data_IF_012252310816
#
_entry.id   IF_012252310816
#
_cell.length_a   1.000
_cell.length_b   1.000
_cell.length_c   1.000
_cell.angle_alpha   90.00
_cell.angle_beta   90.00
_cell.angle_gamma   90.00
#
_symmetry.space_group_name_H-M   'P 1'
#
loop_
_entity.id
_entity.type
_entity.pdbx_description
1 polymer ?
#
# COMPACT_ATOMS: atom_id res chain seq x y z
N UNK A 1 1.62 -4.39 -21.84
CA UNK A 1 1.58 -5.80 -20.83
C UNK A 1 3.25 -6.20 -20.61
N UNK A 2 3.97 -6.89 -19.90
CA UNK A 2 4.80 -7.55 -19.63
C UNK A 2 4.70 -8.71 -20.31
N UNK A 3 4.84 -9.24 -21.19
CA UNK A 3 4.87 -10.45 -21.73
C UNK A 3 6.60 -11.63 -22.00
N UNK A 4 6.29 -12.57 -22.17
CA UNK A 4 7.23 -13.46 -22.08
C UNK A 4 8.50 -13.18 -23.28
N UNK A 5 7.32 -13.32 -24.16
CA UNK A 5 7.26 -13.00 -26.15
C UNK A 5 8.15 -11.15 -26.05
N UNK A 6 7.64 -10.53 -25.42
CA UNK A 6 8.37 -9.02 -25.86
C UNK A 6 9.85 -8.99 -24.63
N UNK A 7 9.95 -9.61 -23.63
CA UNK A 7 11.37 -9.84 -23.09
C UNK A 7 12.35 -10.38 -24.26
N UNK A 8 11.58 -11.39 -24.68
CA UNK A 8 13.02 -12.34 -25.57
C UNK A 8 13.14 -11.78 -26.82
N UNK A 9 12.15 -10.65 -27.31
CA UNK A 9 12.32 -9.89 -28.59
C UNK A 9 13.42 -8.54 -28.09
N UNK A 10 13.47 -8.50 -27.34
CA UNK A 10 14.65 -7.29 -26.22
C UNK A 10 15.60 -7.74 -26.24
N UNK A 11 16.00 -8.59 -25.79
CA UNK A 11 16.94 -9.75 -25.56
C UNK A 11 17.60 -9.89 -26.98
N UNK A 12 16.71 -10.50 -28.21
CA UNK A 12 17.10 -10.58 -29.64
C UNK A 12 18.00 -9.20 -30.05
N UNK A 13 17.16 -8.07 -29.78
CA UNK A 13 17.49 -6.70 -30.18
C UNK A 13 19.12 -6.05 -29.61
N UNK A 14 18.83 -6.19 -28.09
CA UNK A 14 19.89 -6.27 -27.89
C UNK A 14 21.26 -6.75 -28.17
N UNK A 15 20.93 -8.55 -28.24
CA UNK A 15 22.45 -9.08 -28.79
C UNK A 15 22.64 -8.72 -30.35
N UNK A 16 22.03 -8.31 -31.08
CA UNK A 16 22.03 -7.70 -32.57
C UNK A 16 22.68 -6.41 -32.52
N UNK A 17 22.97 -5.89 -31.21
CA UNK A 17 23.74 -4.96 -31.59
C UNK A 17 25.44 -5.45 -31.69
N UNK A 18 26.07 -4.02 -32.31
CA UNK A 18 27.47 -3.93 -32.86
C UNK A 18 28.47 -4.90 -31.98
N UNK A 19 28.64 -5.08 -30.37
CA UNK A 19 28.32 -4.95 -29.05
C UNK A 19 27.55 -6.22 -28.81
N UNK A 20 28.80 -7.24 -28.59
CA UNK A 20 28.07 -8.80 -28.45
C UNK A 20 28.10 -8.83 -26.31
N UNK A 21 29.11 -8.43 -26.35
CA UNK A 21 29.15 -8.19 -24.29
C UNK A 21 27.85 -7.30 -23.47
N UNK A 22 27.14 -8.20 -22.94
CA UNK A 22 26.44 -7.74 -22.10
C UNK A 22 27.03 -5.92 -21.40
N UNK A 23 27.83 -6.84 -20.76
CA UNK A 23 28.73 -5.37 -19.93
C UNK A 23 28.87 -4.09 -20.71
N UNK A 24 29.15 -4.72 -22.23
CA UNK A 24 29.46 -3.15 -22.73
C UNK A 24 28.21 -1.87 -23.51
N UNK A 25 26.87 -2.78 -23.11
CA UNK A 25 26.14 -2.70 -23.11
C UNK A 25 24.84 -1.75 -22.44
N UNK A 26 25.09 -0.38 -21.95
CA UNK A 26 24.56 0.38 -21.34
C UNK A 26 22.86 0.85 -21.30
N UNK A 27 22.23 0.74 -20.44
CA UNK A 27 20.87 0.53 -20.42
C UNK A 27 20.47 1.66 -19.38
N UNK A 28 19.72 3.07 -19.84
CA UNK A 28 19.39 3.54 -19.38
C UNK A 28 17.10 3.59 -18.98
N UNK A 29 17.08 3.45 -18.22
CA UNK A 29 15.43 3.70 -17.79
C UNK A 29 15.43 4.70 -16.55
N UNK A 30 13.98 5.28 -16.82
CA UNK A 30 13.29 6.28 -15.87
C UNK A 30 12.64 5.66 -14.39
N UNK A 31 13.16 3.99 -14.18
CA UNK A 31 12.81 3.88 -12.86
C UNK A 31 14.06 2.70 -12.70
N UNK A 32 14.32 2.75 -11.41
CA UNK A 32 15.45 1.76 -10.80
C UNK A 32 15.18 0.77 -10.38
N UNK A 33 13.82 0.48 -10.71
CA UNK A 33 13.23 -0.94 -10.33
C UNK A 33 11.98 -1.54 -11.04
N UNK A 34 11.99 -3.02 -10.97
CA UNK A 34 11.06 -3.34 -11.64
C UNK A 34 10.91 -4.59 -12.41
N UNK A 35 10.22 -5.50 -13.14
CA UNK A 35 10.57 -6.78 -14.52
C UNK A 35 11.35 -6.52 -14.71
N UNK A 36 11.74 -5.37 -15.55
CA UNK A 36 12.35 -5.09 -16.71
C UNK A 36 13.82 -4.74 -16.31
N UNK A 37 13.97 -3.76 -14.83
CA UNK A 37 15.69 -4.03 -14.95
C UNK A 37 16.05 -5.20 -13.86
N UNK A 38 15.15 -5.91 -13.15
CA UNK A 38 15.24 -7.58 -13.00
C UNK A 38 16.11 -7.80 -13.36
N UNK A 39 15.03 -7.89 -15.09
CA UNK A 39 15.41 -9.15 -15.86
C UNK A 39 16.86 -8.87 -16.74
N UNK A 40 17.09 -7.19 -16.54
CA UNK A 40 18.17 -7.04 -17.48
C UNK A 40 19.51 -6.93 -17.08
N UNK A 41 19.51 -6.94 -15.40
CA UNK A 41 20.59 -7.44 -14.54
C UNK A 41 21.30 -8.85 -14.68
N UNK A 42 19.92 -9.47 -14.69
CA UNK A 42 20.12 -10.88 -14.58
C UNK A 42 20.69 -11.56 -15.88
N UNK A 43 20.26 -10.78 -16.66
CA UNK A 43 21.13 -11.00 -18.51
C UNK A 43 22.69 -10.71 -18.71
N UNK A 44 23.01 -9.55 -17.65
CA UNK A 44 24.38 -8.94 -17.75
C UNK A 44 24.26 -7.31 -18.16
N UNK A 45 23.05 -7.00 -18.11
CA UNK A 45 23.29 -5.55 -19.12
C UNK A 45 23.64 -4.82 -17.81
N UNK A 46 24.42 -3.37 -18.14
CA UNK A 46 24.77 -2.35 -17.20
C UNK A 46 23.53 -1.36 -17.29
N UNK A 47 22.67 -1.38 -16.75
CA UNK A 47 21.83 -0.68 -16.53
C UNK A 47 21.65 0.26 -15.34
N UNK A 48 21.42 1.43 -15.64
CA UNK A 48 20.97 2.67 -15.56
C UNK A 48 19.55 3.78 -15.33
N UNK A 49 19.03 3.73 -13.33
CA UNK A 49 17.97 4.31 -13.60
C UNK A 49 18.22 5.85 -13.17
N UNK A 50 17.13 6.62 -14.59
CA UNK A 50 17.69 8.06 -14.83
C UNK A 50 16.16 8.62 -13.59
N UNK A 51 16.40 9.67 -13.42
CA UNK A 51 15.19 10.50 -12.17
C UNK A 51 14.16 10.73 -13.19
N UNK A 52 12.72 11.00 -13.66
CA UNK A 52 12.43 11.58 -14.67
C UNK A 52 12.16 13.07 -14.67
N UNK A 53 12.69 13.68 -13.40
CA UNK A 53 12.86 15.32 -13.62
C UNK A 53 14.16 15.43 -13.56
N UNK A 54 14.79 14.95 -14.22
CA UNK A 54 16.32 14.74 -14.41
C UNK A 54 16.61 14.70 -15.82
N UNK A 55 15.36 13.90 -16.50
CA UNK A 55 15.51 13.36 -17.91
C UNK A 55 14.70 14.54 -18.93
N UNK A 56 13.76 15.03 -18.04
CA UNK A 56 12.84 16.34 -18.26
C UNK A 56 13.36 17.04 -18.52
N UNK A 57 14.72 18.02 -17.26
CA UNK A 57 15.75 19.21 -17.69
C UNK A 57 16.73 18.33 -19.02
N UNK A 58 17.00 17.45 -19.29
CA UNK A 58 17.84 17.24 -19.94
C UNK A 58 17.42 17.02 -21.56
N UNK A 59 15.89 17.01 -21.86
CA UNK A 59 15.14 16.81 -22.84
C UNK A 59 15.11 18.43 -23.80
N UNK A 60 14.84 19.50 -22.58
CA UNK A 60 14.37 20.91 -22.64
C UNK A 60 15.77 21.40 -23.60
N UNK A 61 17.00 20.61 -23.10
CA UNK A 61 18.21 20.96 -24.41
C UNK A 61 18.12 20.77 -25.77
N UNK A 62 17.34 19.48 -26.07
CA UNK A 62 17.21 19.24 -27.56
C UNK A 62 16.23 19.93 -28.52
N UNK A 63 15.08 20.43 -27.41
CA UNK A 63 13.66 20.80 -28.03
C UNK A 63 13.11 21.58 -27.51
N UNK A 64 12.39 22.74 -28.10
CA UNK A 64 11.81 23.68 -27.86
C UNK A 64 10.13 23.21 -27.74
N UNK A 65 10.35 23.03 -28.00
CA UNK A 65 8.69 22.29 -28.71
C UNK A 65 8.70 21.00 -28.21
N UNK A 66 7.50 21.15 -26.85
CA UNK A 66 7.00 20.15 -26.53
C UNK A 66 6.42 18.68 -27.39
N UNK A 67 7.06 18.02 -28.07
CA UNK A 67 6.28 17.22 -29.21
C UNK A 67 6.77 15.72 -28.89
N UNK A 68 6.27 14.90 -27.35
CA UNK A 68 6.60 14.12 -27.08
C UNK A 68 6.30 12.50 -28.08
N UNK A 69 7.25 11.93 -28.00
CA UNK A 69 7.39 10.61 -29.14
C UNK A 69 8.06 10.08 -27.83
N UNK A 70 7.88 8.46 -28.52
CA UNK A 70 8.61 7.22 -27.64
C UNK A 70 10.28 7.38 -27.87
N UNK A 71 10.54 7.37 -29.48
CA UNK A 71 11.73 7.43 -30.21
C UNK A 71 13.08 8.49 -29.77
N UNK A 72 12.10 9.74 -29.22
CA UNK A 72 12.95 11.06 -28.83
C UNK A 72 13.28 10.74 -26.96
N UNK A 73 12.32 10.32 -26.54
CA UNK A 73 12.65 9.87 -25.03
C UNK A 73 13.33 8.81 -24.83
N UNK A 74 13.37 7.79 -26.05
CA UNK A 74 14.85 7.31 -25.90
C UNK A 74 16.17 7.79 -26.49
N UNK A 75 16.20 8.67 -27.36
CA UNK A 75 17.48 9.02 -27.51
C UNK A 75 17.49 10.02 -26.27
N UNK A 76 16.95 10.85 -25.58
CA UNK A 76 17.11 11.79 -24.41
C UNK A 76 17.79 10.49 -23.67
N UNK A 77 17.33 9.58 -23.22
CA UNK A 77 17.88 8.19 -22.17
C UNK A 77 19.09 7.86 -22.79
N UNK A 78 19.45 7.89 -23.79
CA UNK A 78 20.70 7.25 -24.33
C UNK A 78 22.04 8.38 -24.38
N UNK A 79 21.47 9.32 -25.09
CA UNK A 79 22.44 10.24 -25.09
C UNK A 79 22.86 10.66 -23.61
N UNK A 80 21.48 11.07 -22.61
CA UNK A 80 22.69 11.20 -21.25
C UNK A 80 23.88 10.19 -21.11
N UNK A 81 23.35 8.77 -21.02
CA UNK A 81 24.12 8.11 -20.59
C UNK A 81 25.63 8.22 -21.37
N UNK A 82 25.47 8.86 -22.69
CA UNK A 82 26.48 8.78 -23.84
C UNK A 82 27.43 9.84 -23.44
N UNK A 83 27.16 11.14 -22.91
CA UNK A 83 27.61 12.21 -22.50
C UNK A 83 27.94 12.50 -20.73
N UNK A 84 26.88 12.00 -19.97
CA UNK A 84 26.77 12.27 -18.27
C UNK A 84 27.14 11.14 -17.54
N UNK A 85 27.78 9.87 -18.52
CA UNK A 85 27.76 8.72 -17.73
C UNK A 85 28.42 8.76 -16.45
N UNK A 86 29.79 9.79 -16.41
CA UNK A 86 30.39 10.13 -14.84
C UNK A 86 29.20 10.59 -14.12
N UNK A 87 28.57 10.79 -13.84
CA UNK A 87 27.27 11.76 -13.28
C UNK A 87 26.17 10.75 -12.59
N UNK A 88 26.43 9.37 -12.97
CA UNK A 88 25.25 8.51 -12.75
C UNK A 88 25.88 7.05 -12.02
N UNK A 89 25.53 6.61 -11.43
CA UNK A 89 25.86 4.96 -10.69
C UNK A 89 24.84 4.16 -11.55
N UNK A 90 25.95 2.99 -12.14
CA UNK A 90 24.86 2.04 -12.47
C UNK A 90 24.33 1.11 -11.38
N UNK A 91 23.30 0.50 -11.38
CA UNK A 91 22.38 -0.45 -10.42
C UNK A 91 22.90 -1.87 -10.50
N UNK A 92 23.87 -1.65 -9.19
CA UNK A 92 24.23 -2.94 -8.89
C UNK A 92 23.46 -4.00 -8.28
N UNK A 93 23.39 -5.04 -8.86
CA UNK A 93 22.31 -6.23 -8.71
C UNK A 93 22.51 -6.83 -6.70
N UNK A 94 21.80 -6.40 -6.32
CA UNK A 94 21.89 -6.78 -4.89
C UNK A 94 22.19 -8.15 -4.72
N UNK A 95 22.41 -8.67 -3.34
CA UNK A 95 22.63 -10.47 -3.44
C UNK A 95 21.39 -10.68 -3.04
N UNK A 96 20.56 -11.71 -3.68
CA UNK A 96 19.03 -12.34 -3.33
C UNK A 96 18.52 -11.76 -2.04
N UNK A 97 19.47 -12.43 -1.05
CA UNK A 97 18.83 -12.19 0.55
C UNK A 97 18.36 -10.47 0.68
N UNK A 98 18.97 -9.69 0.05
CA UNK A 98 18.85 -8.18 0.17
C UNK A 98 17.94 -7.77 -0.84
N UNK A 99 17.81 -8.42 -1.85
CA UNK A 99 16.61 -8.29 -3.29
C UNK A 99 14.92 -8.15 -1.87
N UNK A 100 15.29 -9.80 -1.57
CA UNK A 100 14.01 -10.62 -1.35
C UNK A 100 13.63 -9.72 0.46
N UNK A 101 14.41 -8.96 1.38
CA UNK A 101 14.25 -8.48 2.30
C UNK A 101 13.60 -6.75 1.60
N UNK A 102 14.33 -6.25 0.65
CA UNK A 102 13.90 -4.97 0.60
C UNK A 102 12.44 -5.09 -0.23
N UNK A 103 12.20 -5.84 -1.02
CA UNK A 103 10.90 -6.55 -1.46
C UNK A 103 9.55 -6.41 -0.65
N UNK A 104 10.11 -7.80 1.06
CA UNK A 104 9.12 -7.88 1.99
C UNK A 104 8.88 -6.57 2.95
N UNK A 105 9.77 -5.82 2.76
CA UNK A 105 9.83 -4.27 3.51
C UNK A 105 8.77 -3.39 2.87
N UNK A 106 9.43 -3.35 1.62
CA UNK A 106 8.22 -2.62 1.04
C UNK A 106 6.81 -2.72 0.70
N UNK A 107 6.46 -4.04 1.46
CA UNK A 107 5.15 -5.10 0.78
C UNK A 107 4.81 -4.93 2.77
N UNK A 108 5.22 -4.84 3.64
CA UNK A 108 5.21 -4.56 5.10
C UNK A 108 4.66 -3.25 5.02
N UNK A 109 5.34 -1.84 4.59
CA UNK A 109 5.40 -0.84 4.53
C UNK A 109 3.85 -0.58 3.95
N UNK A 110 3.29 -1.11 2.58
CA UNK A 110 2.51 -0.76 1.87
C UNK A 110 0.79 -1.24 2.84
N UNK A 111 1.23 -3.09 3.84
CA UNK A 111 -0.04 -3.47 4.51
C UNK A 111 -0.17 -2.65 5.61
N UNK A 112 1.10 -1.74 6.33
CA UNK A 112 0.87 -0.98 7.54
C UNK A 112 0.13 0.26 7.21
N UNK A 113 0.06 0.78 5.79
CA UNK A 113 -0.57 1.69 5.33
C UNK A 113 -2.21 1.57 5.29
N UNK A 114 -2.30 0.49 4.77
CA UNK A 114 -3.62 -0.29 4.09
C UNK A 114 -4.48 -0.49 5.82
N UNK A 115 -3.62 -1.12 6.79
CA UNK A 115 -4.54 -1.16 7.89
C UNK A 115 -4.88 0.22 8.56
N UNK A 116 -3.65 1.04 8.51
CA UNK A 116 -4.37 2.51 9.04
C UNK A 116 -5.48 3.02 8.21
N UNK A 117 -5.38 2.69 7.12
CA UNK A 117 -6.42 3.32 6.18
C UNK A 117 -7.95 2.70 6.45
N UNK A 118 -7.75 1.48 6.93
CA UNK A 118 -8.53 0.84 7.17
C UNK A 118 -9.49 1.33 8.67
N UNK A 119 -8.66 1.44 9.53
CA UNK A 119 -9.13 1.98 10.54
C UNK A 119 -9.57 3.14 11.02
N UNK A 120 -9.17 4.04 9.87
CA UNK A 120 -9.13 5.09 9.82
C UNK A 120 -10.87 5.69 8.77
N UNK A 121 -10.76 4.61 7.76
CA UNK A 121 -12.76 4.07 7.46
C UNK A 121 -13.19 3.62 8.73
N UNK A 122 -13.02 2.67 9.71
CA UNK A 122 -13.71 1.86 10.32
C UNK A 122 -14.06 3.21 11.15
N UNK A 123 -13.52 4.67 11.96
CA UNK A 123 -13.76 5.26 12.52
C UNK A 123 -14.43 6.19 12.19
N UNK A 124 -14.41 6.85 11.23
CA UNK A 124 -14.65 7.77 9.79
C UNK A 124 -16.40 7.27 10.06
N UNK A 125 -16.59 5.55 9.64
CA UNK A 125 -17.86 4.91 9.64
C UNK A 125 -18.76 5.15 10.76
N UNK A 126 -17.72 4.66 12.14
CA UNK A 126 -18.58 4.68 13.29
C UNK A 126 -19.13 6.23 14.06
N UNK A 127 -18.16 7.10 13.71
CA UNK A 127 -19.20 8.56 14.03
C UNK A 127 -19.91 8.82 12.80
N UNK A 128 -20.45 8.19 11.86
CA UNK A 128 -21.43 8.59 11.63
C UNK A 128 -23.36 7.75 11.94
N UNK A 129 -22.88 6.60 12.83
CA UNK A 129 -23.82 6.22 13.17
C UNK A 129 -24.15 5.91 14.74
N UNK A 130 -22.54 5.15 15.00
CA UNK A 130 -22.31 4.61 16.53
C UNK A 130 -21.18 5.73 16.75
N UNK A 131 -21.60 6.50 17.42
CA UNK A 131 -20.28 6.94 18.09
C UNK A 131 -19.48 6.46 19.24
N UNK A 132 -20.13 6.18 19.92
CA UNK A 132 -20.16 5.89 21.69
C UNK A 132 -19.24 4.77 21.30
N UNK A 133 -19.16 3.62 20.40
CA UNK A 133 -18.30 2.78 19.98
C UNK A 133 -17.05 3.30 19.73
N UNK A 134 -16.64 4.68 19.47
CA UNK A 134 -14.94 5.17 19.06
C UNK A 134 -14.43 5.32 20.21
N UNK A 135 -14.94 5.34 21.61
CA UNK A 135 -15.12 6.22 22.84
C UNK A 135 -14.52 5.39 24.27
N UNK A 136 -15.34 3.21 23.59
CA UNK A 136 -15.67 1.99 24.36
C UNK A 136 -14.15 1.70 24.39
N UNK A 137 -13.32 2.03 23.83
CA UNK A 137 -12.02 1.17 23.51
C UNK A 137 -10.94 2.48 23.34
N UNK A 138 -9.78 1.58 23.85
CA UNK A 138 -8.33 2.72 23.40
C UNK A 138 -8.14 2.50 21.84
N UNK A 139 -8.44 1.31 21.53
CA UNK A 139 -8.31 1.65 19.48
C UNK A 139 -9.18 1.01 19.20
N UNK A 140 -9.57 0.91 18.02
CA UNK A 140 -10.56 0.25 17.35
C UNK A 140 -10.21 -1.29 16.52
N UNK A 141 -8.95 -1.08 16.31
CA UNK A 141 -8.60 -2.12 15.55
C UNK A 141 -7.57 -3.19 16.32
N UNK A 142 -7.95 -3.29 17.63
CA UNK A 142 -7.34 -4.83 18.57
C UNK A 142 -8.72 -5.36 18.42
N UNK A 143 -8.31 -6.69 18.50
CA UNK A 143 -8.74 -8.24 18.63
C UNK A 143 -10.50 -8.00 19.35
N UNK A 144 -10.36 -7.33 20.68
CA UNK A 144 -11.52 -7.09 21.61
C UNK A 144 -12.62 -6.36 20.37
N UNK A 145 -12.19 -4.95 20.12
CA UNK A 145 -13.23 -3.91 19.52
C UNK A 145 -13.78 -4.86 18.43
N UNK A 146 -13.17 -5.44 17.87
CA UNK A 146 -13.70 -6.03 16.31
C UNK A 146 -13.84 -6.90 16.62
N UNK A 147 -14.36 -7.82 17.67
CA UNK A 147 -15.08 -8.93 18.53
C UNK A 147 -16.34 -8.31 19.09
N UNK A 148 -16.63 -7.33 19.71
CA UNK A 148 -17.18 -6.19 20.18
C UNK A 148 -18.56 -5.50 18.82
N UNK A 149 -17.74 -5.13 18.01
CA UNK A 149 -18.41 -4.41 16.69
C UNK A 149 -18.99 -5.53 16.14
N UNK A 150 -18.71 -6.79 15.77
CA UNK A 150 -19.07 -7.89 15.02
C UNK A 150 -20.81 -8.25 15.76
N UNK A 151 -20.26 -8.64 17.00
CA UNK A 151 -21.46 -8.70 18.01
C UNK A 151 -22.73 -8.08 18.47
N UNK A 152 -22.34 -6.93 18.03
CA UNK A 152 -22.81 -5.54 18.57
C UNK A 152 -22.54 -4.40 17.50
N UNK A 153 -23.17 -4.86 16.14
CA UNK A 153 -23.49 -3.56 15.04
C UNK A 153 -23.65 -2.33 15.49
N UNK A 154 -25.20 -2.50 16.23
CA UNK A 154 -25.87 -1.31 16.57
C UNK A 154 -25.70 -0.92 18.10
N UNK A 155 -26.41 0.64 18.39
CA UNK A 155 -26.38 0.84 19.59
C UNK A 155 -27.49 -0.06 20.27
N UNK A 156 -28.83 -0.47 19.38
CA UNK A 156 -29.55 -1.40 20.13
C UNK A 156 -29.34 -2.29 20.25
N UNK A 157 -28.49 -3.21 19.76
CA UNK A 157 -28.11 -4.43 19.88
C UNK A 157 -27.03 -4.40 20.99
N UNK A 158 -26.31 -3.33 21.36
CA UNK A 158 -25.76 -3.02 22.35
C UNK A 158 -26.46 -3.12 23.84
N UNK A 159 -27.09 -2.42 23.41
CA UNK A 159 -28.23 -1.90 24.66
C UNK A 159 -29.23 -3.46 25.04
N UNK A 160 -29.35 -4.29 24.50
CA UNK A 160 -30.27 -5.41 24.11
C UNK A 160 -28.74 -6.77 25.15
N UNK A 161 -27.73 -6.63 25.16
CA UNK A 161 -26.69 -7.12 26.32
C UNK A 161 -27.08 -7.64 27.31
N UNK A 162 -26.77 -8.34 27.96
CA UNK A 162 -26.57 -8.26 29.61
C UNK A 162 -25.20 -7.83 30.25
N UNK A 163 -25.01 -7.25 30.90
CA UNK A 163 -24.08 -6.82 32.05
C UNK A 163 -23.04 -7.92 31.46
N UNK A 164 -23.39 -9.65 31.92
CA UNK A 164 -22.62 -10.69 32.04
C UNK A 164 -22.22 -10.73 30.90
N UNK A 165 -22.43 -11.22 29.49
CA UNK A 165 -22.36 -11.41 28.55
C UNK A 165 -21.06 -10.33 28.22
N UNK A 166 -21.24 -8.74 28.43
CA UNK A 166 -19.95 -8.30 28.22
C UNK A 166 -19.05 -8.23 28.91
N UNK A 167 -18.92 -8.80 30.28
CA UNK A 167 -17.98 -8.99 30.94
C UNK A 167 -17.13 -10.31 30.61
N UNK A 168 -18.60 -11.43 30.31
CA UNK A 168 -17.53 -12.34 29.87
C UNK A 168 -16.40 -12.11 28.23
N UNK A 169 -17.04 -11.26 26.97
CA UNK A 169 -16.55 -10.95 26.25
C UNK A 169 -15.09 -10.51 27.01
N UNK A 170 -15.11 -8.96 27.57
CA UNK A 170 -14.05 -8.50 28.06
C UNK A 170 -13.14 -9.82 28.75
N UNK A 171 -13.32 -10.68 29.44
CA UNK A 171 -12.55 -11.45 30.30
C UNK A 171 -11.77 -12.43 29.22
N UNK A 172 -12.10 -12.83 27.87
CA UNK A 172 -11.52 -13.15 26.97
C UNK A 172 -10.22 -12.67 26.67
N UNK A 173 -10.16 -11.27 26.80
CA UNK A 173 -9.11 -10.37 26.83
C UNK A 173 -8.41 -9.43 27.86
N UNK A 174 -8.46 -10.27 29.26
CA UNK A 174 -7.73 -10.00 30.40
C UNK A 174 -8.39 -8.90 30.76
N UNK A 175 -9.72 -7.83 30.38
CA UNK A 175 -10.03 -6.90 31.09
C UNK A 175 -10.96 -7.30 32.14
N UNK A 176 -11.12 -6.06 33.19
CA UNK A 176 -11.33 -6.08 34.65
C UNK A 176 -12.69 -6.00 34.39
N UNK A 177 -13.59 -6.37 35.47
CA UNK A 177 -14.92 -6.52 35.81
C UNK A 177 -15.53 -5.08 35.46
N UNK A 178 -14.70 -4.40 36.19
CA UNK A 178 -15.05 -2.37 36.53
C UNK A 178 -14.96 -2.03 34.87
N UNK A 179 -13.63 -2.54 34.07
CA UNK A 179 -13.72 -2.08 32.93
C UNK A 179 -15.09 -2.13 32.41
N UNK A 180 -16.09 -3.40 32.27
CA UNK A 180 -17.20 -4.07 31.76
C UNK A 180 -18.45 -2.77 32.32
N UNK A 181 -17.90 -2.86 33.36
CA UNK A 181 -19.54 -1.93 33.87
C UNK A 181 -19.74 -0.74 33.81
N UNK A 182 -18.08 0.24 33.30
CA UNK A 182 -17.79 1.26 32.84
C UNK A 182 -18.44 1.59 31.36
N UNK A 183 -18.09 -0.11 30.49
CA UNK A 183 -18.32 0.42 28.99
C UNK A 183 -20.14 0.30 29.56
N UNK A 184 -20.70 -0.78 30.10
CA UNK A 184 -22.05 -1.40 30.09
C UNK A 184 -22.85 0.21 30.44
N UNK A 185 -22.71 0.87 31.33
CA UNK A 185 -22.77 2.49 31.69
C UNK A 185 -22.98 3.36 30.30
N UNK A 186 -22.00 3.43 29.54
CA UNK A 186 -21.70 4.36 28.56
C UNK A 186 -22.68 4.09 27.53
N UNK A 187 -22.86 2.54 27.28
CA UNK A 187 -24.03 2.27 25.89
C UNK A 187 -25.08 2.44 26.44
N UNK A 188 -25.55 2.43 27.62
CA UNK A 188 -26.88 2.63 28.42
C UNK A 188 -27.16 4.43 28.44
N UNK A 189 -26.00 5.35 28.75
CA UNK A 189 -26.73 6.68 28.15
C UNK A 189 -27.03 7.33 27.21
N UNK A 190 -27.85 8.15 27.58
CA UNK A 190 -28.27 8.81 26.30
C UNK A 190 -27.36 9.13 24.99
N UNK A 191 -28.21 8.76 23.87
CA UNK A 191 -27.11 8.76 22.52
C UNK A 191 -27.88 9.94 21.47
N UNK A 192 -26.86 10.36 20.68
CA UNK A 192 -27.29 10.70 19.15
C UNK A 192 -28.06 10.05 18.37
N UNK A 193 -29.94 10.37 18.65
CA UNK A 193 -30.49 9.87 17.91
C UNK A 193 -29.69 9.99 15.72
N UNK A 194 -29.97 8.69 15.26
CA UNK A 194 -29.28 8.27 14.00
C UNK A 194 -30.79 7.96 12.98
N UNK A 195 -31.11 7.98 12.20
CA UNK A 195 -31.71 7.72 11.02
C UNK A 195 -32.38 6.32 11.29
N UNK A 196 -32.98 5.10 10.81
CA UNK A 196 -33.01 3.83 10.68
C UNK A 196 -32.08 3.93 9.59
N UNK A 197 -32.27 3.97 8.29
CA UNK A 197 -31.96 3.89 7.30
C UNK A 197 -29.90 3.97 6.87
N UNK A 198 -29.63 5.20 7.96
CA UNK A 198 -28.22 5.03 8.06
C UNK A 198 -27.48 3.99 9.27
N UNK A 199 -28.10 3.86 10.05
CA UNK A 199 -27.94 2.88 10.93
C UNK A 199 -27.88 1.58 10.45
N UNK A 200 -28.73 1.11 9.13
CA UNK A 200 -28.70 -0.33 7.98
C UNK A 200 -27.72 -0.48 7.26
N UNK A 201 -27.54 0.62 6.84
CA UNK A 201 -26.41 0.85 5.72
C UNK A 201 -25.25 0.56 6.25
N UNK A 202 -25.00 1.88 7.21
CA UNK A 202 -23.63 2.08 7.77
C UNK A 202 -22.78 1.07 8.64
N UNK A 203 -24.02 -0.19 9.42
CA UNK A 203 -23.77 -1.45 10.05
C UNK A 203 -23.33 -2.37 9.08
N UNK A 204 -23.61 -2.27 8.45
CA UNK A 204 -22.97 -3.53 6.92
C UNK A 204 -21.89 -3.43 6.13
N UNK A 205 -21.38 -1.42 6.28
CA UNK A 205 -20.49 -1.23 5.70
C UNK A 205 -19.13 -1.15 6.51
N UNK A 206 -19.34 -1.48 8.06
CA UNK A 206 -18.96 -1.05 9.39
C UNK A 206 -18.45 -2.50 9.66
N UNK A 207 -19.10 -3.68 9.05
CA UNK A 207 -19.14 -5.35 9.20
C UNK A 207 -17.99 -5.51 8.06
N UNK A 208 -18.25 -5.10 7.21
CA UNK A 208 -17.04 -5.29 6.04
C UNK A 208 -15.96 -4.79 6.11
N UNK A 209 -15.62 -3.42 6.96
CA UNK A 209 -14.25 -2.91 7.34
C UNK A 209 -14.18 -3.61 8.36
N UNK A 210 -14.56 -4.31 9.44
CA UNK A 210 -13.78 -5.31 10.76
C UNK A 210 -13.52 -6.35 9.97
N UNK A 211 -14.14 -7.09 8.96
CA UNK A 211 -13.71 -8.04 8.06
C UNK A 211 -12.36 -8.40 7.88
N UNK A 212 -12.33 -7.21 7.03
CA UNK A 212 -11.14 -6.61 6.49
C UNK A 212 -9.92 -6.41 7.13
N UNK A 213 -9.90 -5.98 8.22
CA UNK A 213 -8.85 -6.08 9.72
C UNK A 213 -8.63 -7.10 10.22
N UNK A 214 -9.26 -8.27 10.26
CA UNK A 214 -9.09 -9.40 11.11
C UNK A 214 -8.10 -10.47 10.23
N UNK A 215 -7.94 -10.11 9.03
CA UNK A 215 -7.23 -10.66 7.74
C UNK A 215 -5.80 -10.36 8.35
#
# INVERSE_FOLDING_TARGET
PHTQEGFLELLALLRGLPNPDPQEVLIALETDKGLLVDFLLIHGYGVYGLNPKVVDRYRERYSVAQKKSDRFDAFVLANILRTDRHRFWPILPDSEFIRELRLLTRDHKKLVKERTRLTNQLIGCLKEYYPVAVHLFCKVDQPLTLEFLKRYPTVEEARGMTKEELIELLAKYRNSKEDAEKKYRLIHEPQIEVEPEIVRAKSRYMLSLVRRLEV
#
